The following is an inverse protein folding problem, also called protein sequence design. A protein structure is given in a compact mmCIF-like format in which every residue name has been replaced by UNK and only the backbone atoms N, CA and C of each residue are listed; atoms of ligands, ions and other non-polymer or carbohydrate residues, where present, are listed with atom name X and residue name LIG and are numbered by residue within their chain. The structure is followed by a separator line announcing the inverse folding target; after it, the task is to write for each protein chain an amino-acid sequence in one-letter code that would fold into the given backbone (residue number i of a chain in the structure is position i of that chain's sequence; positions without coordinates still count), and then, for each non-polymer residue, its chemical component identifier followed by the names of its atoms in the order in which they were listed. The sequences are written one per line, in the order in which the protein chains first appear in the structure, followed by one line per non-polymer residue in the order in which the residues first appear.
data_IF_302477908684
#
_entry.id   IF_302477908684
#
_cell.length_a   1.000
_cell.length_b   1.000
_cell.length_c   1.000
_cell.angle_alpha   90.00
_cell.angle_beta   90.00
_cell.angle_gamma   90.00
#
_symmetry.space_group_name_H-M   'P 1'
#
loop_
_entity.id
_entity.type
_entity.pdbx_description
1 polymer ?
#
# COMPACT_ATOMS: atom_id res chain seq x y z
N UNK A 1 -52.09 -9.03 12.85
CA UNK A 1 -51.63 -8.72 13.05
C UNK A 1 -50.19 -9.12 12.51
N UNK A 2 -49.56 -7.98 11.88
CA UNK A 2 -48.06 -8.33 10.81
C UNK A 2 -47.06 -8.27 12.19
N UNK A 3 -46.26 -9.32 12.06
CA UNK A 3 -45.05 -9.09 12.26
C UNK A 3 -44.00 -7.86 12.10
N UNK A 4 -43.18 -7.16 12.81
CA UNK A 4 -42.73 -6.47 12.23
C UNK A 4 -41.10 -6.88 11.46
N UNK A 5 -41.32 -6.20 10.09
CA UNK A 5 -39.92 -6.35 9.54
C UNK A 5 -38.79 -6.20 9.94
N UNK A 6 -37.84 -6.64 10.65
CA UNK A 6 -36.58 -6.23 11.24
C UNK A 6 -36.15 -5.82 9.53
N UNK A 7 -35.56 -4.63 9.70
CA UNK A 7 -34.86 -3.69 8.88
C UNK A 7 -33.42 -4.30 9.38
N UNK A 8 -32.64 -4.60 9.21
CA UNK A 8 -31.35 -4.53 9.00
C UNK A 8 -30.50 -3.27 9.00
N UNK A 9 -30.63 -3.08 10.33
CA UNK A 9 -29.72 -1.74 10.36
C UNK A 9 -28.13 -2.05 9.06
N UNK A 10 -27.57 -0.79 8.54
CA UNK A 10 -26.29 -1.37 7.69
C UNK A 10 -25.46 -1.69 8.85
N UNK A 11 -24.20 -2.69 9.14
CA UNK A 11 -23.69 -2.52 9.71
C UNK A 11 -22.80 -1.63 9.35
N UNK A 12 -22.52 -0.47 10.17
CA UNK A 12 -21.76 1.03 9.90
C UNK A 12 -19.98 0.45 9.85
N UNK A 13 -19.77 0.91 7.69
CA UNK A 13 -18.42 0.66 7.02
C UNK A 13 -16.99 0.38 8.04
N UNK A 14 -16.67 -0.32 8.49
CA UNK A 14 -15.36 0.10 9.58
C UNK A 14 -14.50 0.16 8.55
N UNK A 15 -14.31 0.51 7.36
CA UNK A 15 -13.27 0.60 6.44
C UNK A 15 -12.81 1.80 6.80
N UNK A 16 -11.03 2.06 7.01
CA UNK A 16 -10.34 3.84 6.90
C UNK A 16 -11.04 4.37 5.78
N UNK A 17 -11.17 5.63 6.02
CA UNK A 17 -12.03 6.26 4.93
C UNK A 17 -10.60 6.53 4.07
N UNK A 18 -9.77 6.80 4.15
CA UNK A 18 -8.05 6.52 2.98
C UNK A 18 -6.97 5.83 3.39
N UNK A 19 -6.19 5.21 2.83
CA UNK A 19 -5.20 4.25 2.78
C UNK A 19 -4.42 4.30 1.78
N UNK A 20 -2.86 3.86 2.15
CA UNK A 20 -1.96 3.89 1.15
C UNK A 20 -1.68 2.43 1.10
N UNK A 21 -1.96 2.10 -0.51
CA UNK A 21 -1.64 0.41 -0.79
C UNK A 21 -0.24 0.15 -1.37
N UNK A 22 0.64 -0.76 -0.33
CA UNK A 22 1.96 -1.03 -1.00
C UNK A 22 1.78 -1.83 -2.37
N UNK A 23 2.70 -1.99 -2.97
CA UNK A 23 3.06 -2.44 -4.00
C UNK A 23 2.37 -4.16 -4.52
N UNK A 24 2.47 -4.63 -3.34
CA UNK A 24 2.24 -5.70 -3.17
C UNK A 24 0.57 -6.18 -3.24
N UNK A 25 -0.20 -5.08 -2.52
CA UNK A 25 -1.89 -4.98 -2.67
C UNK A 25 -2.04 -4.46 -3.81
N UNK A 26 -1.73 -3.46 -5.05
CA UNK A 26 -1.93 -3.25 -6.19
C UNK A 26 -1.73 -4.35 -7.00
N UNK A 27 -0.80 -4.73 -6.61
CA UNK A 27 -0.64 -6.33 -7.84
C UNK A 27 -1.23 -7.10 -7.36
N UNK A 28 -2.26 -7.66 -6.82
CA UNK A 28 -3.27 -8.97 -6.10
C UNK A 28 -4.72 -7.86 -6.06
N UNK A 29 -4.56 -6.69 -6.51
CA UNK A 29 -5.67 -5.87 -5.98
C UNK A 29 -7.47 -6.41 -6.56
N UNK A 30 -7.27 -7.32 -7.71
CA UNK A 30 -8.53 -7.68 -8.59
C UNK A 30 -8.80 -9.18 -7.80
N UNK A 31 -8.00 -9.49 -7.02
CA UNK A 31 -8.23 -10.75 -6.16
C UNK A 31 -8.41 -10.23 -4.64
N UNK A 32 -8.63 -9.55 -4.16
CA UNK A 32 -8.97 -9.12 -3.01
C UNK A 32 -9.80 -8.70 -2.74
N UNK A 33 -10.52 -8.88 -1.56
CA UNK A 33 -11.94 -8.53 -1.16
C UNK A 33 -12.20 -7.27 -1.19
N UNK A 34 -12.90 -6.38 -1.60
CA UNK A 34 -12.86 -4.71 -1.47
C UNK A 34 -13.10 -4.31 0.15
N UNK A 35 -14.05 -5.01 0.61
CA UNK A 35 -13.89 -4.49 2.71
C UNK A 35 -13.02 -4.80 3.34
N UNK A 36 -11.90 -5.04 2.74
CA UNK A 36 -10.09 -5.59 2.92
C UNK A 36 -9.37 -4.23 2.59
N UNK A 37 -9.77 -3.74 1.75
CA UNK A 37 -9.07 -2.17 1.66
C UNK A 37 -9.88 -0.61 1.70
N UNK A 38 -9.50 0.20 2.37
CA UNK A 38 -9.90 1.51 2.24
C UNK A 38 -11.06 2.23 1.08
N UNK A 39 -12.03 3.06 2.28
CA UNK A 39 -12.71 3.31 1.26
C UNK A 39 -12.06 4.43 -0.01
N UNK A 40 -10.98 5.15 -0.15
CA UNK A 40 -10.35 5.67 -0.98
C UNK A 40 -8.79 5.08 -0.61
N UNK A 41 -8.27 4.17 -1.89
CA UNK A 41 -7.04 3.91 -2.58
C UNK A 41 -6.06 5.17 -2.96
N UNK A 42 -4.90 5.34 -2.43
CA UNK A 42 -3.91 5.90 -2.83
C UNK A 42 -3.22 5.29 -3.24
N UNK A 43 -1.88 5.08 -4.13
CA UNK A 43 -0.55 4.88 -4.11
C UNK A 43 0.78 5.77 -4.20
N UNK A 44 1.93 5.09 -3.82
CA UNK A 44 2.59 6.29 -3.80
C UNK A 44 3.69 5.87 -4.81
N UNK A 45 4.10 7.19 -5.69
CA UNK A 45 5.27 7.35 -7.40
C UNK A 45 6.54 6.33 -6.63
N UNK A 46 6.56 5.95 -5.45
CA UNK A 46 7.43 4.45 -5.33
C UNK A 46 7.07 3.10 -6.19
N UNK A 47 5.63 2.88 -5.19
CA UNK A 47 5.01 1.68 -5.91
C UNK A 47 4.75 1.91 -7.64
N UNK A 48 4.52 2.86 -8.21
CA UNK A 48 4.42 3.74 -9.65
C UNK A 48 5.56 2.77 -10.27
N UNK A 49 6.54 3.83 -9.56
CA UNK A 49 8.49 3.09 -10.24
C UNK A 49 8.49 1.49 -9.87
N UNK A 50 8.16 1.11 -9.21
CA UNK A 50 7.86 -0.61 -9.13
C UNK A 50 7.34 -0.77 -10.33
N UNK A 51 6.00 -0.47 -10.71
CA UNK A 51 4.99 -1.36 -11.59
C UNK A 51 5.77 -1.22 -13.03
N UNK A 52 6.59 0.44 -13.17
CA UNK A 52 6.92 0.49 -14.39
C UNK A 52 7.97 -0.30 -14.61
N UNK A 53 9.31 -0.39 -13.44
CA UNK A 53 10.19 -1.24 -14.03
C UNK A 53 9.67 -3.00 -14.21
N UNK A 54 8.50 -3.70 -13.65
CA UNK A 54 7.87 -4.63 -13.65
C UNK A 54 7.83 -5.65 -15.27
N UNK A 55 7.77 -4.72 -16.07
CA UNK A 55 7.87 -5.29 -17.70
C UNK A 55 9.09 -5.09 -18.19
N UNK A 56 9.93 -4.47 -17.57
CA UNK A 56 11.44 -4.88 -18.47
C UNK A 56 12.26 -5.52 -16.88
N UNK A 57 12.12 -6.39 -16.17
CA UNK A 57 12.39 -7.08 -15.59
C UNK A 57 12.42 -8.68 -15.43
N UNK A 58 11.58 -9.01 -16.79
CA UNK A 58 11.00 -10.16 -17.28
C UNK A 58 11.30 -10.53 -18.16
N UNK A 59 11.59 -11.99 -18.96
CA UNK A 59 11.98 -12.46 -20.13
C UNK A 59 10.60 -12.69 -21.03
N UNK A 60 9.71 -13.42 -19.85
CA UNK A 60 8.86 -13.85 -20.74
C UNK A 60 7.51 -12.72 -21.21
N UNK A 61 7.20 -13.52 -22.61
CA UNK A 61 6.38 -12.39 -23.20
C UNK A 61 5.21 -12.23 -22.78
N UNK A 62 4.30 -13.05 -22.10
CA UNK A 62 3.34 -13.03 -21.32
C UNK A 62 3.43 -12.21 -19.83
N UNK A 63 4.12 -12.57 -19.44
CA UNK A 63 4.17 -11.85 -18.00
C UNK A 63 4.62 -10.71 -18.19
N UNK A 64 5.29 -9.77 -19.50
CA UNK A 64 5.49 -8.39 -19.72
C UNK A 64 4.24 -7.96 -19.94
N UNK A 65 3.36 -8.72 -21.22
CA UNK A 65 2.55 -8.01 -21.48
C UNK A 65 1.66 -7.55 -19.70
N UNK A 66 1.35 -8.67 -19.15
CA UNK A 66 0.65 -8.89 -18.43
C UNK A 66 1.19 -7.68 -17.03
N UNK A 67 2.33 -7.23 -16.88
CA UNK A 67 2.82 -5.95 -16.09
C UNK A 67 2.94 -5.04 -16.73
N UNK A 68 2.45 -4.96 -18.33
CA UNK A 68 2.25 -3.75 -18.77
C UNK A 68 1.13 -3.32 -18.36
N UNK A 69 0.02 -4.40 -18.88
CA UNK A 69 -1.12 -3.80 -18.80
C UNK A 69 -1.67 -2.97 -17.42
N UNK A 70 -0.87 -3.98 -16.27
CA UNK A 70 -1.04 -3.56 -14.95
C UNK A 70 -0.46 -2.20 -14.41
N UNK A 71 0.77 -1.44 -15.37
CA UNK A 71 1.12 -0.25 -14.94
C UNK A 71 0.14 0.66 -15.63
N UNK A 72 -0.47 0.46 -17.01
CA UNK A 72 -1.30 1.24 -17.51
C UNK A 72 -2.79 1.61 -16.85
N UNK A 73 -3.14 0.34 -16.17
CA UNK A 73 -4.34 0.57 -15.27
C UNK A 73 -3.78 1.21 -14.47
N UNK A 74 -2.96 1.16 -13.44
CA UNK A 74 -2.66 2.18 -12.46
C UNK A 74 -2.22 3.68 -12.52
N UNK A 75 -1.74 3.40 -14.05
CA UNK A 75 -1.85 5.06 -14.30
C UNK A 75 -2.81 6.14 -14.40
N UNK A 76 -4.00 5.51 -15.54
CA UNK A 76 -5.51 5.26 -15.41
C UNK A 76 -6.14 5.77 -14.58
N UNK A 77 -5.90 5.20 -13.55
CA UNK A 77 -6.81 5.03 -12.31
C UNK A 77 -6.04 5.90 -10.72
N UNK A 78 -4.59 6.13 -10.94
CA UNK A 78 -4.27 6.91 -9.65
C UNK A 78 -3.62 7.86 -10.08
N UNK A 79 -3.63 8.84 -8.70
CA UNK A 79 -2.28 10.26 -9.02
C UNK A 79 -1.86 9.69 -7.91
N UNK A 80 -0.51 9.31 -8.26
CA UNK A 80 0.45 8.41 -6.95
C UNK A 80 1.07 10.03 -6.29
N UNK A 81 0.92 9.54 -4.63
CA UNK A 81 1.61 10.63 -3.73
C UNK A 81 2.92 10.88 -3.56
N UNK A 82 3.69 11.76 -4.05
CA UNK A 82 4.73 11.85 -4.05
C UNK A 82 5.85 11.60 -3.15
N UNK A 83 7.40 10.68 -2.84
CA UNK A 83 8.41 11.03 -2.43
C UNK A 83 9.03 12.27 -2.12
N UNK A 84 8.48 13.23 -1.41
CA UNK A 84 8.84 14.27 -1.13
C UNK A 84 9.62 15.10 -0.17
N UNK A 85 9.38 15.85 0.03
CA UNK A 85 10.53 16.86 1.53
C UNK A 85 9.71 16.39 2.77
N UNK A 86 8.70 16.14 2.72
CA UNK A 86 8.27 15.66 3.99
C UNK A 86 7.97 14.18 4.37
N UNK A 87 7.74 13.15 3.00
CA UNK A 87 8.74 11.97 3.01
C UNK A 87 10.45 11.45 3.37
N UNK A 88 10.71 12.32 2.62
CA UNK A 88 12.29 12.39 3.34
C UNK A 88 12.33 12.78 4.30
N UNK A 89 12.02 13.29 5.17
CA UNK A 89 11.97 13.60 6.82
C UNK A 89 11.16 12.19 7.73
N UNK A 90 10.49 11.90 7.05
CA UNK A 90 9.49 10.87 7.60
C UNK A 90 10.39 9.29 7.12
N UNK A 91 11.52 9.01 6.10
CA UNK A 91 11.93 8.25 5.67
C UNK A 91 12.92 8.15 7.06
N UNK A 92 13.27 9.07 7.82
CA UNK A 92 14.66 9.29 9.05
C UNK A 92 14.21 8.38 9.73
N UNK A 93 12.63 8.78 10.48
CA UNK A 93 12.20 8.39 11.75
C UNK A 93 11.85 6.39 11.40
N UNK A 94 11.81 6.03 10.49
CA UNK A 94 11.34 4.97 9.31
C UNK A 94 12.80 4.15 9.85
N UNK A 95 13.58 4.52 9.40
CA UNK A 95 15.34 4.14 9.09
C UNK A 95 15.47 3.92 10.18
N UNK A 96 15.38 4.96 11.20
CA UNK A 96 16.41 4.83 12.41
C UNK A 96 15.41 3.38 13.61
N UNK A 97 13.81 3.52 13.30
CA UNK A 97 12.92 2.73 14.00
C UNK A 97 13.17 0.72 13.55
N UNK A 98 13.67 1.10 12.15
CA UNK A 98 14.20 -0.39 11.53
C UNK A 98 15.64 -0.79 11.79
N UNK A 99 16.65 0.09 12.27
CA UNK A 99 17.51 0.06 12.70
C UNK A 99 17.84 -0.67 14.11
N UNK A 100 16.94 0.23 14.83
CA UNK A 100 16.79 -0.08 16.15
C UNK A 100 16.18 -1.45 16.66
N UNK A 101 15.49 -2.12 15.74
CA UNK A 101 14.70 -3.10 15.43
C UNK A 101 15.73 -4.47 15.04
N UNK A 102 17.04 -4.07 14.78
CA UNK A 102 17.98 -4.89 14.21
C UNK A 102 18.21 -5.55 12.88
N UNK A 103 17.02 -4.45 12.40
CA UNK A 103 16.40 -5.14 10.60
C UNK A 103 17.87 -4.17 10.10
N UNK A 104 18.19 -4.58 8.48
CA UNK A 104 18.54 -4.17 7.38
C UNK A 104 17.93 -3.22 6.84
N UNK A 105 18.01 -2.06 6.88
CA UNK A 105 16.93 -0.95 5.85
C UNK A 105 17.76 -0.76 4.51
N UNK A 106 17.84 -2.09 3.59
CA UNK A 106 19.33 -1.70 2.41
C UNK A 106 18.40 -3.11 1.36
N UNK A 107 18.50 -3.07 0.17
CA UNK A 107 18.31 -3.95 -1.07
C UNK A 107 16.85 -3.84 -1.50
N UNK A 108 15.99 -4.78 -1.15
CA UNK A 108 14.70 -5.23 -1.88
C UNK A 108 13.93 -3.88 -0.71
N UNK A 109 13.84 -4.60 0.42
CA UNK A 109 13.44 -3.44 1.35
C UNK A 109 13.82 -1.83 1.26
N UNK A 110 14.53 -1.43 0.35
CA UNK A 110 14.84 0.07 0.32
C UNK A 110 13.62 0.92 -0.44
N UNK A 111 12.87 0.24 -1.49
CA UNK A 111 11.52 0.63 -1.64
C UNK A 111 10.24 0.53 -1.14
N UNK A 112 9.97 -0.64 -0.13
CA UNK A 112 9.08 -0.77 0.96
C UNK A 112 9.15 0.69 2.22
N UNK A 113 10.91 0.55 2.77
CA UNK A 113 10.72 1.82 3.63
C UNK A 113 10.65 3.38 2.89
N UNK A 114 10.54 3.40 1.41
CA UNK A 114 9.90 4.58 0.91
C UNK A 114 8.58 5.01 0.92
N UNK A 115 7.96 3.56 0.91
CA UNK A 115 6.42 3.67 0.81
C UNK A 115 6.07 3.96 1.93
N UNK A 116 6.57 3.22 2.77
CA UNK A 116 5.77 3.50 4.54
C UNK A 116 6.37 4.87 4.75
N UNK A 117 7.52 5.69 4.69
CA UNK A 117 7.66 6.93 4.72
C UNK A 117 6.56 7.91 4.23
N UNK A 118 6.31 7.71 2.91
CA UNK A 118 5.10 8.30 2.41
C UNK A 118 4.07 8.29 2.96
N UNK A 119 3.52 6.58 3.55
CA UNK A 119 2.59 6.43 4.08
C UNK A 119 2.05 7.78 5.78
N UNK A 120 3.79 7.64 6.38
CA UNK A 120 3.48 8.46 7.55
C UNK A 120 3.68 9.70 7.45
N UNK A 121 4.24 10.34 6.23
CA UNK A 121 4.22 11.75 6.22
C UNK A 121 2.84 12.04 6.00
N UNK A 122 1.58 11.27 4.74
CA UNK A 122 0.64 11.76 4.69
C UNK A 122 -0.54 11.42 5.67
N UNK A 123 0.15 10.92 7.11
CA UNK A 123 -0.89 10.55 7.85
C UNK A 123 -1.49 8.91 7.84
N UNK A 124 -1.60 8.23 6.62
CA UNK A 124 -2.22 7.28 5.99
C UNK A 124 -1.95 5.98 6.76
N UNK A 125 -3.07 5.13 7.14
CA UNK A 125 -2.55 3.21 7.00
C UNK A 125 -1.59 2.89 5.92
N UNK A 126 -1.55 2.08 6.34
CA UNK A 126 -0.01 1.14 5.03
C UNK A 126 -1.06 0.27 5.29
N UNK A 127 -1.69 -0.32 3.96
CA UNK A 127 -2.07 -1.68 3.29
C UNK A 127 -0.98 -2.17 2.64
N UNK A 128 -0.82 -3.56 3.90
CA UNK A 128 0.28 -4.71 2.71
C UNK A 128 -0.31 -6.09 3.22
N UNK A 129 0.60 -6.92 1.89
CA UNK A 129 0.40 -8.03 1.81
C UNK A 129 1.38 -8.86 3.02
N UNK A 130 2.36 -8.12 3.26
CA UNK A 130 3.65 -8.51 4.09
C UNK A 130 4.35 -7.74 5.41
N UNK A 131 2.83 -7.76 6.24
CA UNK A 131 2.63 -7.02 7.45
C UNK A 131 4.35 -6.97 8.37
N UNK A 132 4.82 -8.19 8.26
CA UNK A 132 6.00 -8.38 8.88
C UNK A 132 7.42 -7.51 8.31
N UNK A 133 6.84 -7.23 7.35
CA UNK A 133 8.20 -6.30 7.00
C UNK A 133 8.19 -5.44 7.47
N UNK A 134 7.16 -4.95 7.88
CA UNK A 134 6.52 -3.47 8.53
C UNK A 134 6.70 -3.18 9.88
N UNK A 135 6.69 -4.21 11.13
CA UNK A 135 6.46 -4.61 12.37
C UNK A 135 7.34 -3.47 12.55
N UNK A 136 8.52 -3.17 12.47
CA UNK A 136 9.55 -2.30 13.60
C UNK A 136 8.82 -0.76 13.12
N UNK A 137 7.63 -0.54 12.45
CA UNK A 137 6.91 0.52 12.22
C UNK A 137 5.56 1.27 13.10
N UNK A 138 5.13 -0.15 13.67
CA UNK A 138 3.86 -0.36 14.15
C UNK A 138 3.56 1.22 15.25
N UNK A 139 4.65 1.82 15.42
CA UNK A 139 4.50 3.03 16.44
C UNK A 139 4.51 4.47 15.42
N UNK A 140 4.66 4.27 14.43
CA UNK A 140 5.14 5.22 13.22
C UNK A 140 3.96 5.49 12.39
N UNK A 141 3.02 4.15 12.06
CA UNK A 141 2.42 3.99 11.09
C UNK A 141 1.22 3.09 11.41
N UNK A 142 0.07 3.13 10.86
CA UNK A 142 -0.94 2.08 11.05
C UNK A 142 -0.66 0.68 10.07
N UNK A 143 -0.58 -0.02 10.14
CA UNK A 143 0.42 -1.40 9.69
C UNK A 143 -1.41 -2.01 9.35
N UNK A 144 -1.87 -2.32 8.11
CA UNK A 144 -2.92 -3.12 8.25
C UNK A 144 -2.96 -4.24 7.11
N UNK A 145 -3.12 -5.06 7.42
CA UNK A 145 -3.06 -6.29 6.73
C UNK A 145 -4.12 -6.95 5.77
N UNK A 146 -3.80 -6.72 4.62
CA UNK A 146 -4.46 -7.94 3.32
C UNK A 146 -4.55 -8.92 2.84
#
# INVERSE_FOLDING_TARGET
MPWPRRTRSPVPDQRRPRGLLDTSVVIDLERLDPTQLPVESAISTITMAELAAGPHATDDADERARRQDRLQRAEAVFDPLPFDAEASRAYGRVYAAVVAAGRKARGARAADLLIAATACAEGLPLYTRNPEDFRALQDLIEIVPV
#
